data_IF_804190209529
#
_entry.id   IF_804190209529
#
_cell.length_a   1.000
_cell.length_b   1.000
_cell.length_c   1.000
_cell.angle_alpha   90.00
_cell.angle_beta   90.00
_cell.angle_gamma   90.00
#
_symmetry.space_group_name_H-M   'P 1'
#
loop_
_entity.id
_entity.type
_entity.pdbx_description
1 polymer ?
#
# COMPACT_ATOMS: atom_id res chain seq x y z
N UNK A 1 -8.35 4.42 -12.15
CA UNK A 1 -7.50 4.32 -10.82
C UNK A 1 -6.18 5.05 -10.93
N UNK A 2 -5.29 4.93 -11.70
CA UNK A 2 -4.10 5.31 -12.47
C UNK A 2 -4.10 6.88 -12.13
N UNK A 3 -5.20 6.81 -13.59
CA UNK A 3 -5.24 8.55 -13.07
C UNK A 3 -5.51 9.47 -12.17
N UNK A 4 -6.26 9.02 -11.26
CA UNK A 4 -6.09 10.08 -9.32
C UNK A 4 -5.09 9.76 -8.44
N UNK A 5 -4.09 8.84 -9.23
CA UNK A 5 -3.00 8.33 -8.33
C UNK A 5 -2.04 9.58 -8.83
N UNK A 6 -2.00 9.91 -10.35
CA UNK A 6 -1.15 10.47 -10.75
C UNK A 6 -1.65 12.11 -10.93
N UNK A 7 -2.82 12.25 -10.31
CA UNK A 7 -3.36 13.82 -9.75
C UNK A 7 -2.64 14.06 -8.19
N UNK A 8 -2.27 12.88 -7.74
CA UNK A 8 -1.49 12.99 -6.17
C UNK A 8 -2.75 12.39 -5.05
N UNK A 9 -3.62 11.83 -5.64
CA UNK A 9 -4.55 10.68 -4.72
C UNK A 9 -3.90 9.80 -4.06
N UNK A 10 -4.18 9.15 -2.78
CA UNK A 10 -3.34 8.62 -1.79
C UNK A 10 -4.43 6.91 -1.95
N UNK A 11 -4.05 5.96 -1.71
CA UNK A 11 -4.32 4.53 -2.07
C UNK A 11 -3.64 3.64 -0.77
N UNK A 12 -4.41 2.83 0.25
CA UNK A 12 -4.15 2.68 0.95
C UNK A 12 -4.62 0.83 0.49
N UNK A 13 -2.84 0.28 1.31
CA UNK A 13 -2.60 -0.74 0.24
C UNK A 13 -2.78 -1.45 1.88
N UNK A 14 -4.09 -2.51 1.59
CA UNK A 14 -4.61 -3.09 2.38
C UNK A 14 -5.48 -4.51 1.98
N UNK A 15 -5.99 -5.11 2.67
CA UNK A 15 -6.59 -6.47 2.90
C UNK A 15 -6.12 -7.24 2.23
N UNK A 16 -5.49 -7.23 1.53
CA UNK A 16 -4.47 -8.54 0.36
C UNK A 16 -5.17 -9.84 1.11
N UNK A 17 -5.29 -10.14 1.83
CA UNK A 17 -6.41 -11.54 2.09
C UNK A 17 -7.41 -11.73 1.49
N UNK A 18 -8.31 -10.32 0.82
CA UNK A 18 -9.48 -10.50 0.26
C UNK A 18 -9.88 -10.43 -1.27
N UNK A 19 -8.14 -10.06 -2.01
CA UNK A 19 -8.31 -9.88 -3.32
C UNK A 19 -8.15 -11.71 -3.63
N UNK A 20 -8.12 -11.42 -5.44
CA UNK A 20 -7.82 -12.81 -6.29
C UNK A 20 -7.22 -12.16 -7.68
N UNK A 21 -6.60 -11.37 -7.23
CA UNK A 21 -5.27 -10.65 -8.15
C UNK A 21 -3.73 -10.47 -7.60
N UNK A 22 -2.76 -10.38 -8.17
CA UNK A 22 -1.33 -9.84 -7.97
C UNK A 22 -1.01 -8.78 -7.31
N UNK A 23 -1.21 -8.93 -5.96
CA UNK A 23 -0.50 -7.88 -4.71
C UNK A 23 0.38 -7.18 -5.03
N UNK A 24 1.58 -8.07 -5.53
CA UNK A 24 3.27 -7.26 -5.79
C UNK A 24 2.95 -6.74 -7.21
N UNK A 25 2.12 -6.78 -8.21
CA UNK A 25 1.85 -6.72 -9.51
C UNK A 25 1.29 -5.13 -9.16
N UNK A 26 0.74 -5.17 -8.80
CA UNK A 26 -0.46 -3.70 -8.30
C UNK A 26 0.22 -2.83 -7.51
N UNK A 27 1.26 -3.41 -6.44
CA UNK A 27 2.34 -2.27 -5.92
C UNK A 27 2.99 -1.76 -6.55
N UNK A 28 3.76 -2.64 -7.59
CA UNK A 28 4.89 -2.15 -8.53
C UNK A 28 3.81 -0.82 -9.00
N UNK A 29 2.94 -1.64 -10.10
CA UNK A 29 1.84 -0.55 -11.07
C UNK A 29 1.74 0.58 -10.15
N UNK A 30 0.85 0.91 -8.65
CA UNK A 30 0.51 2.17 -8.44
C UNK A 30 2.03 2.61 -7.68
N UNK A 31 3.08 2.23 -7.31
CA UNK A 31 4.16 3.13 -7.03
C UNK A 31 4.85 3.42 -7.74
N UNK A 32 4.65 3.04 -9.38
CA UNK A 32 5.71 3.69 -10.54
C UNK A 32 4.85 4.88 -11.23
N UNK A 33 3.79 4.63 -11.07
CA UNK A 33 2.79 5.69 -11.26
C UNK A 33 2.74 7.13 -10.37
N UNK A 34 2.92 6.98 -9.01
CA UNK A 34 3.52 7.77 -8.15
C UNK A 34 4.20 7.44 -7.01
N UNK A 35 5.53 7.31 -6.46
CA UNK A 35 6.18 6.80 -5.70
C UNK A 35 5.17 7.55 -3.92
N UNK A 36 4.37 8.65 -4.16
CA UNK A 36 3.93 9.12 -2.84
C UNK A 36 2.66 8.90 -2.38
N UNK A 37 1.94 7.88 -3.58
CA UNK A 37 0.37 7.51 -2.95
C UNK A 37 0.62 6.09 -2.28
N UNK A 38 1.17 5.48 -2.32
CA UNK A 38 1.53 4.06 -1.68
C UNK A 38 0.83 4.63 0.40
N UNK A 39 -0.26 4.19 0.44
CA UNK A 39 0.19 4.17 2.26
C UNK A 39 -0.28 2.40 2.86
N UNK A 40 0.52 1.68 3.50
CA UNK A 40 -0.02 0.67 3.93
C UNK A 40 -1.03 0.64 5.04
N UNK A 41 -1.92 -0.44 4.93
CA UNK A 41 -2.43 -0.85 6.40
C UNK A 41 -3.24 -2.07 6.77
N UNK A 42 -3.33 -2.75 7.56
CA UNK A 42 -3.78 -4.37 8.00
C UNK A 42 -5.34 -4.57 7.82
N UNK A 43 -5.76 -3.54 7.44
CA UNK A 43 -7.69 -3.66 7.47
C UNK A 43 -8.25 -4.58 8.88
N UNK A 44 -7.74 -4.43 9.94
CA UNK A 44 -8.33 -5.43 10.80
C UNK A 44 -9.39 -4.64 11.42
N UNK A 45 -10.62 -5.49 11.57
CA UNK A 45 -10.48 -7.08 12.01
C UNK A 45 -10.49 -7.89 11.02
N UNK A 46 -10.53 -7.24 9.45
CA UNK A 46 -10.31 -8.31 8.35
C UNK A 46 -11.72 -9.27 8.24
N UNK A 47 -12.72 -8.54 9.01
CA UNK A 47 -14.04 -9.11 8.79
C UNK A 47 -14.32 -9.52 7.50
N UNK A 48 -14.32 -9.33 6.38
CA UNK A 48 -14.37 -9.52 5.15
C UNK A 48 -13.11 -10.04 4.02
N UNK A 49 -12.55 -10.53 4.49
CA UNK A 49 -11.26 -10.97 4.06
C UNK A 49 -11.47 -12.87 3.86
N UNK A 50 -10.89 -13.68 2.62
CA UNK A 50 -10.68 -14.96 2.82
C UNK A 50 -9.97 -15.22 4.31
N UNK A 51 -8.11 -14.42 4.09
CA UNK A 51 -7.63 -14.98 4.78
C UNK A 51 -7.38 -13.55 5.71
N UNK A 52 -7.58 -13.39 6.85
CA UNK A 52 -6.70 -12.42 7.78
C UNK A 52 -5.65 -11.67 7.49
N UNK A 53 -5.20 -10.70 8.17
CA UNK A 53 -4.35 -9.92 7.85
C UNK A 53 -2.80 -11.06 8.50
N UNK A 54 -1.89 -11.22 8.51
CA UNK A 54 -0.58 -11.58 8.77
C UNK A 54 0.30 -10.77 8.11
N UNK A 55 1.50 -11.06 9.38
CA UNK A 55 2.69 -10.44 8.93
C UNK A 55 3.42 -10.58 7.64
N UNK A 56 3.05 -11.53 7.16
CA UNK A 56 3.59 -11.93 5.57
C UNK A 56 2.82 -11.05 4.62
N UNK A 57 1.76 -10.25 4.95
CA UNK A 57 1.25 -9.11 4.41
C UNK A 57 2.31 -7.77 3.99
N UNK A 58 2.97 -7.62 5.36
CA UNK A 58 4.27 -6.53 5.05
C UNK A 58 5.52 -7.04 4.18
N UNK A 59 6.12 -8.30 4.14
CA UNK A 59 6.61 -9.17 3.82
C UNK A 59 6.70 -9.12 1.95
N UNK A 60 4.61 -8.72 1.20
CA UNK A 60 4.34 -8.51 0.25
C UNK A 60 5.11 -7.16 0.25
N UNK A 61 5.03 -6.64 0.77
CA UNK A 61 5.80 -5.11 -0.03
C UNK A 61 6.64 -4.79 -0.21
N UNK A 62 8.00 -5.82 0.76
CA UNK A 62 9.38 -5.97 0.50
C UNK A 62 9.95 -6.44 -0.64
N UNK A 63 8.91 -7.90 -1.34
CA UNK A 63 8.97 -8.28 -2.40
C UNK A 63 8.83 -7.63 -4.04
N UNK A 64 7.58 -6.80 -2.99
CA UNK A 64 7.39 -6.13 -4.58
C UNK A 64 8.28 -5.10 -4.84
N UNK A 65 9.41 -4.17 -3.81
CA UNK A 65 9.55 -2.83 -3.84
C UNK A 65 10.90 -2.68 -3.67
N UNK A 66 12.22 -1.70 -3.63
CA UNK A 66 13.42 -1.68 -3.55
C UNK A 66 13.30 -1.31 -1.70
N UNK A 67 13.55 -1.73 -1.25
CA UNK A 67 13.72 -1.16 0.18
C UNK A 67 13.53 0.19 0.54
N UNK A 68 13.93 1.36 0.34
CA UNK A 68 13.36 2.50 0.21
C UNK A 68 12.74 2.93 -0.59
N UNK A 69 11.51 1.83 -1.20
CA UNK A 69 9.83 2.23 -1.80
C UNK A 69 9.34 1.61 -0.92
N UNK A 70 9.69 0.48 -0.54
CA UNK A 70 8.74 -0.29 1.22
C UNK A 70 8.90 0.74 2.46
N UNK A 71 9.99 1.23 3.13
CA UNK A 71 9.87 2.41 3.44
C UNK A 71 8.74 3.57 3.41
N UNK A 72 8.90 4.13 2.14
CA UNK A 72 7.77 5.18 1.77
C UNK A 72 6.30 4.69 1.85
N UNK A 73 6.32 3.44 1.33
CA UNK A 73 4.76 2.93 1.87
C UNK A 73 4.32 2.27 3.21
N UNK A 74 5.44 1.59 4.01
CA UNK A 74 5.22 1.35 5.46
C UNK A 74 4.84 2.40 6.07
N UNK A 75 5.80 3.78 6.11
CA UNK A 75 5.71 4.73 6.92
C UNK A 75 5.59 6.29 6.35
N UNK A 76 6.77 6.45 5.80
CA UNK A 76 6.89 7.53 5.10
C UNK A 76 6.05 8.82 4.58
N UNK A 77 5.14 7.74 3.29
CA UNK A 77 4.18 8.50 2.70
C UNK A 77 2.71 8.80 3.80
N UNK A 78 2.68 7.93 5.07
CA UNK A 78 1.44 7.77 5.73
C UNK A 78 1.72 9.38 6.67
N UNK A 79 3.25 9.08 7.17
CA UNK A 79 3.62 10.11 8.15
C UNK A 79 3.41 11.85 7.20
N UNK A 80 4.17 11.38 5.90
CA UNK A 80 3.67 12.97 5.38
C UNK A 80 2.44 13.17 5.32
N UNK A 81 1.23 12.46 5.00
CA UNK A 81 0.00 12.42 4.70
C UNK A 81 -0.71 13.06 6.02
N UNK A 82 -0.69 12.22 6.51
CA UNK A 82 -1.23 12.84 8.09
C UNK A 82 -0.68 13.67 9.03
N UNK A 83 0.48 14.42 9.13
CA UNK A 83 1.20 14.72 10.23
C UNK A 83 1.91 16.28 9.50
N UNK A 84 1.45 16.12 7.78
CA UNK A 84 1.23 17.83 7.52
C UNK A 84 0.44 17.95 8.03
N UNK A 85 0.83 19.05 8.60
CA UNK A 85 -0.54 19.67 9.83
C UNK A 85 -0.11 21.11 8.78
N UNK A 86 -1.19 21.98 8.65
CA UNK A 86 -1.34 23.59 7.30
C UNK A 86 -0.08 24.37 7.85
#
# INVERSE_FOLDING_TARGET
>A
MLALVNKGVKVKATGFGRVDFDVEEALRTIYEANPHALMFGTDLPSTRAKRPYCDDDINLVYRALPLEAAEKVLYKNARAWYLQSR
#
